data_IF_985132487379
#
_entry.id   IF_985132487379
#
_cell.length_a   1.000
_cell.length_b   1.000
_cell.length_c   1.000
_cell.angle_alpha   90.00
_cell.angle_beta   90.00
_cell.angle_gamma   90.00
#
_symmetry.space_group_name_H-M   'P 1'
#
loop_
_entity.id
_entity.type
_entity.pdbx_description
1 polymer ?
#
# COMPACT_ATOMS: atom_id res chain seq x y z
N UNK A 1 7.28 30.04 8.09
CA UNK A 1 7.12 29.01 8.58
C UNK A 1 5.79 28.53 7.69
N UNK A 2 5.54 28.16 6.40
CA UNK A 2 4.47 27.26 5.67
C UNK A 2 4.81 25.50 5.98
N UNK A 3 4.14 25.35 7.65
CA UNK A 3 3.94 23.84 7.63
C UNK A 3 3.01 22.85 6.27
N UNK A 4 3.44 23.11 4.96
CA UNK A 4 2.95 22.55 4.11
C UNK A 4 3.49 21.41 4.00
N UNK A 5 3.06 19.96 4.85
CA UNK A 5 3.60 18.83 4.28
C UNK A 5 4.04 18.74 2.79
N UNK A 6 4.70 18.26 2.20
CA UNK A 6 5.53 17.58 1.54
C UNK A 6 4.60 16.46 0.50
N UNK A 7 3.42 16.23 1.40
CA UNK A 7 2.17 15.17 0.90
C UNK A 7 0.89 16.29 0.77
N UNK A 8 0.95 16.87 1.32
CA UNK A 8 -0.25 17.57 0.84
C UNK A 8 -0.46 18.90 -0.14
N UNK A 9 0.62 18.36 -1.58
CA UNK A 9 0.40 18.94 -2.79
C UNK A 9 -0.89 17.67 -2.74
N UNK A 10 -1.53 18.34 -4.19
CA UNK A 10 -2.94 17.93 -4.59
C UNK A 10 -2.39 17.04 -5.51
N UNK A 11 -2.92 15.62 -5.37
CA UNK A 11 -2.36 14.32 -6.62
C UNK A 11 -3.42 14.68 -7.60
N UNK A 12 -2.59 15.35 -8.83
CA UNK A 12 -3.25 15.71 -10.39
C UNK A 12 -4.47 14.99 -10.51
N UNK A 13 -4.90 15.42 -11.06
CA UNK A 13 -6.59 14.97 -11.09
C UNK A 13 -6.37 14.41 -12.62
N UNK A 14 -6.35 12.49 -12.24
CA UNK A 14 -5.98 11.94 -13.86
C UNK A 14 -4.94 10.89 -13.61
N UNK A 15 -3.94 11.42 -12.10
CA UNK A 15 -3.13 10.38 -11.68
C UNK A 15 -3.77 9.44 -10.37
N UNK A 16 -4.77 10.49 -9.42
CA UNK A 16 -5.31 9.82 -8.64
C UNK A 16 -6.26 8.45 -8.97
N UNK A 17 -5.74 7.54 -8.18
CA UNK A 17 -6.85 6.31 -8.14
C UNK A 17 -8.29 6.72 -7.46
N UNK A 18 -8.99 6.35 -8.06
CA UNK A 18 -10.13 5.84 -7.89
C UNK A 18 -10.08 4.84 -6.13
N UNK A 19 -10.71 4.68 -5.34
CA UNK A 19 -10.42 4.17 -4.16
C UNK A 19 -10.51 2.19 -4.48
N UNK A 20 -11.87 2.30 -5.48
CA UNK A 20 -11.39 0.90 -6.10
C UNK A 20 -10.23 0.24 -6.90
N UNK A 21 -9.51 1.34 -7.51
CA UNK A 21 -8.59 1.01 -8.51
C UNK A 21 -7.39 1.18 -7.04
N UNK A 22 -7.27 1.82 -6.64
CA UNK A 22 -6.48 1.49 -5.25
C UNK A 22 -6.46 0.26 -4.79
N UNK A 23 -7.37 -0.11 -3.90
CA UNK A 23 -7.63 -1.44 -3.50
C UNK A 23 -7.28 -3.01 -4.51
N UNK A 24 -7.50 -2.62 -5.55
CA UNK A 24 -6.88 -3.57 -6.72
C UNK A 24 -5.59 -3.50 -6.86
N UNK A 25 -4.77 -2.33 -6.30
CA UNK A 25 -3.48 -2.45 -6.60
C UNK A 25 -2.40 -2.73 -5.55
N UNK A 26 -3.26 -2.68 -4.57
CA UNK A 26 -2.70 -3.44 -3.31
C UNK A 26 -3.28 -4.92 -3.11
N UNK A 27 -4.18 -5.46 -3.49
CA UNK A 27 -4.12 -6.64 -3.79
C UNK A 27 -3.36 -7.45 -4.78
N UNK A 28 -2.81 -6.74 -5.63
CA UNK A 28 -2.41 -7.30 -6.52
C UNK A 28 -0.76 -7.04 -6.36
N UNK A 29 -0.41 -6.08 -5.09
CA UNK A 29 1.15 -5.88 -4.13
C UNK A 29 1.02 -7.50 -3.26
N UNK A 30 0.14 -7.59 -2.79
CA UNK A 30 -0.14 -8.64 -2.30
C UNK A 30 0.28 -10.01 -2.19
N UNK A 31 -0.89 -10.16 -3.30
CA UNK A 31 -0.31 -11.57 -4.31
C UNK A 31 0.77 -11.37 -5.25
N UNK A 32 1.24 -10.69 -5.47
CA UNK A 32 2.98 -10.75 -5.89
C UNK A 32 4.15 -10.87 -4.76
N UNK A 33 3.94 -10.41 -3.50
CA UNK A 33 4.26 -11.08 -2.27
C UNK A 33 4.92 -12.40 -1.96
N UNK A 34 3.05 -12.80 -2.24
CA UNK A 34 2.62 -13.87 -2.03
C UNK A 34 3.76 -14.93 -2.86
N UNK A 35 3.21 -14.76 -4.08
CA UNK A 35 4.04 -15.70 -5.38
C UNK A 35 5.01 -15.65 -5.38
N UNK A 36 5.95 -14.43 -4.27
CA UNK A 36 7.36 -14.34 -4.03
C UNK A 36 7.77 -15.68 -3.03
N UNK A 37 7.31 -14.99 -2.11
CA UNK A 37 7.22 -16.46 -0.66
C UNK A 37 7.24 -17.69 -1.24
N UNK A 38 6.11 -18.43 -1.74
CA UNK A 38 5.68 -19.74 -2.69
C UNK A 38 7.26 -20.06 -3.16
N UNK A 39 7.86 -19.11 -3.90
CA UNK A 39 8.75 -19.54 -4.78
C UNK A 39 10.03 -19.43 -3.90
N UNK A 40 9.97 -19.07 -2.40
CA UNK A 40 11.05 -18.82 -2.03
C UNK A 40 12.22 -17.75 -2.75
N UNK A 41 11.56 -16.65 -3.20
CA UNK A 41 12.99 -15.78 -4.15
C UNK A 41 12.25 -14.59 -3.70
N UNK A 42 13.87 -13.77 -3.62
CA UNK A 42 13.96 -12.04 -3.84
C UNK A 42 13.24 -11.61 -2.17
N UNK A 43 13.87 -12.61 -1.07
CA UNK A 43 13.16 -12.00 0.47
C UNK A 43 13.60 -10.72 0.86
N UNK A 44 14.35 -9.81 0.53
CA UNK A 44 14.66 -8.36 0.78
C UNK A 44 13.16 -7.68 0.14
N UNK A 45 12.62 -7.84 -1.10
CA UNK A 45 11.71 -7.71 -1.83
C UNK A 45 10.61 -8.34 -1.11
N UNK A 46 10.62 -9.33 -0.34
CA UNK A 46 9.48 -9.68 0.39
C UNK A 46 9.09 -9.16 1.84
N UNK A 47 10.26 -8.56 1.98
CA UNK A 47 10.21 -7.50 3.33
C UNK A 47 9.66 -6.56 3.35
N UNK A 48 10.38 -5.68 2.44
CA UNK A 48 10.11 -4.10 1.63
C UNK A 48 8.50 -4.13 1.58
N UNK A 49 7.77 -4.96 0.46
CA UNK A 49 6.32 -5.14 0.38
C UNK A 49 5.59 -5.36 1.17
N UNK A 50 6.18 -6.27 2.09
CA UNK A 50 5.44 -6.56 3.60
C UNK A 50 5.37 -4.84 3.88
N UNK A 51 6.06 -4.30 4.16
CA UNK A 51 6.74 -2.93 5.19
C UNK A 51 5.32 -1.80 4.41
N UNK A 52 5.44 -2.05 3.03
CA UNK A 52 4.74 -1.32 2.10
C UNK A 52 3.30 -1.41 2.40
N UNK A 53 2.51 -2.50 2.35
CA UNK A 53 1.10 -3.00 2.35
C UNK A 53 1.20 -2.47 3.95
N UNK A 54 1.67 -2.94 4.98
CA UNK A 54 1.05 -2.55 6.13
C UNK A 54 1.52 -0.90 6.35
N UNK A 55 2.16 0.14 5.72
CA UNK A 55 2.32 1.29 6.07
C UNK A 55 0.79 1.54 4.66
N UNK A 56 0.15 1.27 4.25
CA UNK A 56 -0.81 1.23 2.83
C UNK A 56 -2.10 0.81 4.01
N UNK A 57 -2.09 -0.12 4.68
CA UNK A 57 -3.07 -0.35 5.47
C UNK A 57 -3.48 0.78 6.80
N UNK A 58 -2.37 0.94 7.46
CA UNK A 58 -2.37 2.09 8.63
C UNK A 58 -3.09 3.34 8.24
N UNK A 59 -2.40 4.05 6.49
CA UNK A 59 -3.17 5.33 6.03
C UNK A 59 -4.17 5.15 5.91
N UNK A 60 -4.98 3.54 5.15
CA UNK A 60 -6.69 3.52 5.28
C UNK A 60 -6.96 3.35 6.19
N UNK A 61 -6.30 2.92 7.59
CA UNK A 61 -7.57 2.29 8.76
C UNK A 61 -7.78 0.91 8.26
N UNK A 62 -7.21 0.20 7.90
CA UNK A 62 -7.55 -0.84 7.78
C UNK A 62 -6.73 -2.45 8.35
N UNK A 63 -5.30 -1.35 9.05
CA UNK A 63 -4.92 -2.14 10.07
C UNK A 63 -6.14 -2.97 11.50
N UNK A 64 -7.19 -2.07 11.15
CA UNK A 64 -8.35 -2.31 12.54
C UNK A 64 -8.89 -3.66 12.02
N UNK A 65 -8.51 -4.62 11.47
CA UNK A 65 -9.58 -6.11 11.38
C UNK A 65 -10.11 -6.45 12.25
N UNK A 66 -10.91 -6.03 13.24
CA UNK A 66 -11.77 -6.56 14.26
C UNK A 66 -13.55 -6.31 14.37
N UNK A 67 -14.11 -7.64 13.71
CA UNK A 67 -15.67 -7.54 14.38
C UNK A 67 -15.82 -6.58 15.47
N UNK A 68 -16.74 -5.78 15.48
CA UNK A 68 -17.50 -5.27 16.64
C UNK A 68 -18.85 -5.89 16.12
#
# INVERSE_FOLDING_TARGET
MSDLDPFDDPVPRGVALSLEEAFRVLEAIEDARLALRERGAAPGLQDELATVIRMLHGKLGLDEGGVQ
#
